data_IF_544822034594
#
_entry.id   IF_544822034594
#
_cell.length_a   1.000
_cell.length_b   1.000
_cell.length_c   1.000
_cell.angle_alpha   90.00
_cell.angle_beta   90.00
_cell.angle_gamma   90.00
#
_symmetry.space_group_name_H-M   'P 1'
#
loop_
_entity.id
_entity.type
_entity.pdbx_description
1 polymer ?
#
# COMPACT_ATOMS: atom_id res chain seq x y z
N UNK A 1 -4.25 -2.64 11.66
CA UNK A 1 -3.30 -3.09 11.73
C UNK A 1 -2.31 -2.84 10.41
N UNK A 2 -1.34 -2.88 10.75
CA UNK A 2 -0.13 -2.80 9.64
C UNK A 2 -0.60 -3.76 8.54
N UNK A 3 -0.45 -2.54 6.98
CA UNK A 3 -0.19 -3.00 6.33
C UNK A 3 0.59 -3.91 5.43
N UNK A 4 0.53 -4.50 4.23
CA UNK A 4 1.67 -5.67 3.62
C UNK A 4 3.13 -4.94 3.88
N UNK A 5 2.95 -3.53 3.21
CA UNK A 5 3.94 -2.45 3.27
C UNK A 5 4.61 -2.24 4.75
N UNK A 6 4.18 -2.72 5.89
CA UNK A 6 4.47 -2.27 7.06
C UNK A 6 4.01 -1.02 8.38
N UNK A 7 2.90 -0.36 6.98
CA UNK A 7 2.57 1.06 7.80
C UNK A 7 1.53 0.77 8.07
N UNK A 8 0.95 1.19 9.52
CA UNK A 8 -0.34 1.30 9.82
C UNK A 8 -1.28 2.46 9.29
N UNK A 9 -2.12 2.15 8.55
CA UNK A 9 -3.19 3.07 7.46
C UNK A 9 -3.63 4.06 8.58
N UNK A 10 -3.31 3.60 9.94
CA UNK A 10 -4.72 4.30 11.21
C UNK A 10 -3.95 5.89 11.21
N UNK A 11 -2.88 6.18 10.99
CA UNK A 11 -1.96 6.79 11.19
C UNK A 11 -1.96 8.03 10.36
N UNK A 12 -2.48 7.87 8.51
CA UNK A 12 -2.33 8.15 7.28
C UNK A 12 -3.31 9.41 7.05
N UNK A 13 -2.59 10.75 6.92
CA UNK A 13 -3.47 11.87 6.74
C UNK A 13 -4.36 11.97 5.43
N UNK A 14 -4.02 11.23 4.40
CA UNK A 14 -5.41 10.33 3.43
C UNK A 14 -6.63 9.99 3.94
N UNK A 15 -6.33 9.00 4.66
CA UNK A 15 -7.40 8.11 5.29
C UNK A 15 -8.43 8.86 6.29
N UNK A 16 -7.46 9.62 7.18
CA UNK A 16 -8.30 10.33 8.09
C UNK A 16 -9.45 11.71 7.09
N UNK A 17 -8.69 12.11 6.27
CA UNK A 17 -9.55 13.33 5.31
C UNK A 17 -10.14 12.63 4.42
N UNK A 18 -10.68 10.75 4.38
CA UNK A 18 -11.17 10.52 3.59
C UNK A 18 -10.93 10.16 1.62
N UNK A 19 -9.72 11.18 1.59
CA UNK A 19 -9.07 10.83 0.26
C UNK A 19 -8.46 9.40 0.00
N UNK A 20 -8.34 8.58 0.71
CA UNK A 20 -7.96 7.10 0.37
C UNK A 20 -8.67 6.09 -0.42
N UNK A 21 -7.95 5.97 -2.06
CA UNK A 21 -8.41 5.25 -2.88
C UNK A 21 -9.37 4.12 -2.51
N UNK A 22 -8.36 3.27 -1.48
CA UNK A 22 -8.59 1.97 -0.89
C UNK A 22 -9.56 2.13 0.17
N UNK A 23 -10.54 3.53 0.69
CA UNK A 23 -11.32 3.30 0.99
C UNK A 23 -10.78 3.13 3.21
N UNK A 24 -11.22 2.60 3.86
CA UNK A 24 -10.63 1.92 5.31
C UNK A 24 -9.03 2.03 5.16
N UNK A 25 -8.16 1.87 4.51
CA UNK A 25 -6.81 1.89 4.54
C UNK A 25 -6.34 0.28 4.04
N UNK A 26 -5.02 0.17 3.53
CA UNK A 26 -4.84 -1.33 3.00
C UNK A 26 -4.80 -2.29 4.15
N UNK A 27 -4.33 -3.44 3.46
CA UNK A 27 -4.51 -4.63 5.13
C UNK A 27 -3.50 -5.73 4.55
N UNK A 28 -2.66 -6.55 5.73
CA UNK A 28 -1.94 -7.31 5.79
C UNK A 28 -1.87 -8.54 4.68
N UNK A 29 -1.16 -8.90 3.54
CA UNK A 29 -1.16 -10.01 2.72
C UNK A 29 -1.55 -11.12 2.73
N UNK A 30 -1.86 -11.48 3.60
CA UNK A 30 -3.05 -12.43 3.86
C UNK A 30 -4.03 -12.44 4.58
N UNK A 31 -4.10 -11.00 4.68
CA UNK A 31 -5.98 -10.32 4.88
C UNK A 31 -7.19 -11.38 3.87
N UNK A 32 -7.90 -11.41 4.58
CA UNK A 32 -8.74 -12.14 3.38
C UNK A 32 -9.56 -10.83 2.01
N UNK A 33 -9.49 -9.55 2.12
CA UNK A 33 -9.71 -8.33 2.13
C UNK A 33 -8.54 -7.92 0.96
N UNK A 34 -7.48 -8.69 1.01
CA UNK A 34 -6.03 -7.86 0.10
C UNK A 34 -6.39 -8.34 -1.20
N UNK A 35 -6.97 -9.12 -1.36
CA UNK A 35 -7.38 -9.32 -3.00
C UNK A 35 -8.49 -8.06 -3.96
N UNK A 36 -9.76 -7.93 -2.94
CA UNK A 36 -10.36 -7.35 -3.31
C UNK A 36 -9.38 -5.38 -3.18
N UNK A 37 -8.87 -5.21 -2.23
CA UNK A 37 -8.17 -4.12 -1.98
C UNK A 37 -7.30 -3.69 -3.26
N UNK A 38 -6.15 -4.83 -3.70
CA UNK A 38 -5.73 -5.07 -4.24
C UNK A 38 -6.10 -4.27 -6.07
N UNK A 39 -7.19 -4.81 -5.76
CA UNK A 39 -7.95 -4.45 -7.44
C UNK A 39 -8.87 -3.27 -7.41
N UNK A 40 -8.70 -2.82 -6.11
CA UNK A 40 -9.50 -1.26 -6.00
C UNK A 40 -7.71 -0.41 -6.34
N UNK A 41 -6.40 -0.91 -5.84
CA UNK A 41 -5.50 -0.08 -6.30
C UNK A 41 -5.46 0.10 -7.98
N UNK A 42 -5.36 -0.70 -8.49
CA UNK A 42 -5.76 -0.85 -10.00
C UNK A 42 -6.44 -0.32 -11.08
N UNK A 43 -7.96 -0.27 -10.18
CA UNK A 43 -9.02 0.58 -10.72
C UNK A 43 -8.56 2.26 -10.86
N UNK A 44 -7.84 2.46 -9.69
CA UNK A 44 -7.82 3.62 -9.33
C UNK A 44 -6.19 4.55 -10.19
N UNK A 45 -5.90 3.26 -11.34
CA UNK A 45 -4.56 3.29 -12.03
C UNK A 45 -3.24 3.67 -11.47
N UNK A 46 -3.30 3.21 -9.83
CA UNK A 46 -1.75 2.85 -9.40
C UNK A 46 -1.67 1.79 -8.33
N UNK A 47 -1.62 0.54 -9.55
CA UNK A 47 -1.40 -0.67 -8.80
C UNK A 47 -0.47 -0.84 -7.88
N UNK A 48 -0.56 -1.45 -6.61
CA UNK A 48 0.16 -1.39 -5.43
C UNK A 48 1.06 -3.35 -5.71
N UNK A 49 2.33 -3.26 -6.11
CA UNK A 49 3.29 -4.39 -6.16
C UNK A 49 3.12 -5.00 -5.15
N UNK A 50 3.97 -4.49 -4.24
CA UNK A 50 4.11 -4.63 -2.84
C UNK A 50 2.75 -5.42 -2.02
N UNK A 51 1.88 -5.36 -2.31
CA UNK A 51 0.32 -5.91 -1.80
C UNK A 51 0.29 -7.03 -2.73
N UNK A 52 0.08 -6.98 -4.28
CA UNK A 52 0.09 -8.41 -5.05
C UNK A 52 1.44 -9.29 -4.59
N UNK A 53 2.75 -8.44 -4.84
CA UNK A 53 3.42 -9.82 -4.04
C UNK A 53 3.35 -10.58 -3.03
N UNK A 54 2.89 -9.64 -1.86
CA UNK A 54 2.49 -10.35 -0.26
C UNK A 54 1.31 -11.23 -0.85
N UNK A 55 0.41 -11.04 -1.32
CA UNK A 55 -0.48 -11.57 -1.42
C UNK A 55 -0.28 -13.29 -2.63
N UNK A 56 0.62 -13.41 -3.27
CA UNK A 56 0.66 -14.02 -4.57
C UNK A 56 1.98 -15.16 -3.56
N UNK A 57 2.72 -14.60 -2.69
CA UNK A 57 3.29 -15.50 -2.08
C UNK A 57 3.01 -15.47 -0.22
N UNK A 58 1.87 -15.33 0.33
CA UNK A 58 1.29 -15.57 1.27
C UNK A 58 1.97 -15.28 2.12
N UNK A 59 1.94 -13.92 2.28
CA UNK A 59 3.09 -13.18 3.28
C UNK A 59 2.02 -12.24 3.92
N UNK A 60 2.32 -12.00 5.12
CA UNK A 60 1.50 -10.62 6.05
C UNK A 60 2.09 -9.66 5.93
N UNK A 61 3.20 -8.98 6.38
CA UNK A 61 3.92 -8.04 6.21
C UNK A 61 5.33 -8.59 5.21
N UNK A 62 5.89 -7.59 3.85
CA UNK A 62 7.04 -7.35 3.60
C UNK A 62 8.45 -7.59 4.54
N UNK A 63 8.27 -6.32 5.30
CA UNK A 63 9.57 -6.52 6.81
C UNK A 63 9.63 -7.62 7.06
N UNK A 64 8.79 -8.80 7.32
CA UNK A 64 9.13 -10.49 7.74
C UNK A 64 9.52 -11.48 6.53
N UNK A 65 9.00 -11.12 5.31
CA UNK A 65 9.85 -11.43 4.25
C UNK A 65 11.07 -11.74 4.19
N UNK A 66 11.32 -12.97 4.24
CA UNK A 66 13.20 -13.40 3.82
C UNK A 66 13.77 -13.11 2.75
N UNK A 67 12.77 -12.86 1.78
CA UNK A 67 13.50 -11.82 0.82
C UNK A 67 13.77 -10.09 0.96
N UNK A 68 13.33 -10.10 1.57
CA UNK A 68 13.13 -8.67 2.15
C UNK A 68 14.30 -7.61 2.65
N UNK A 69 15.02 -6.47 1.92
CA UNK A 69 14.25 -5.90 0.26
C UNK A 69 14.63 -6.47 -0.41
N UNK A 70 13.54 -6.52 -1.63
CA UNK A 70 13.31 -7.36 -2.38
C UNK A 70 13.32 -6.53 -4.24
N UNK A 71 13.62 -7.07 -5.07
CA UNK A 71 13.24 -5.92 -6.44
C UNK A 71 11.91 -5.44 -6.33
N UNK A 72 10.95 -5.73 -5.96
CA UNK A 72 9.53 -5.23 -6.02
C UNK A 72 9.37 -4.28 -5.47
N UNK A 73 10.32 -4.31 -4.20
CA UNK A 73 10.60 -2.73 -3.10
C UNK A 73 10.97 -1.30 -3.62
N UNK A 74 12.16 -1.94 -4.49
CA UNK A 74 12.97 -0.97 -5.16
C UNK A 74 12.91 -0.23 -6.71
N UNK A 75 11.08 -1.29 -6.91
CA UNK A 75 10.62 -1.23 -8.07
C UNK A 75 9.63 -0.11 -8.21
N UNK A 76 8.69 -0.33 -6.67
CA UNK A 76 7.79 0.31 -6.64
C UNK A 76 7.92 1.74 -5.61
N UNK A 77 8.98 1.70 -5.19
CA UNK A 77 9.79 2.14 -4.22
C UNK A 77 9.30 2.45 -2.42
N UNK A 78 8.41 1.38 -2.31
CA UNK A 78 7.90 1.98 -1.05
C UNK A 78 6.80 2.88 -1.07
N UNK A 79 6.00 3.37 0.02
CA UNK A 79 5.48 4.28 0.73
C UNK A 79 6.01 5.51 0.53
N UNK A 80 7.10 5.60 0.59
CA UNK A 80 7.92 6.92 0.96
C UNK A 80 8.53 7.65 -0.09
N UNK A 81 8.36 6.61 -1.71
CA UNK A 81 8.90 6.75 -2.68
C UNK A 81 8.88 8.21 -3.48
N UNK A 82 9.47 8.80 -3.96
CA UNK A 82 9.44 10.42 -4.41
C UNK A 82 7.96 10.33 -5.30
N UNK A 83 7.93 9.28 -6.06
CA UNK A 83 6.31 9.02 -6.76
C UNK A 83 5.11 9.04 -5.36
N UNK A 84 5.22 8.14 -4.40
CA UNK A 84 3.88 8.33 -3.52
C UNK A 84 3.98 9.40 -2.89
N UNK A 85 5.21 10.27 -2.38
CA UNK A 85 5.26 11.29 -1.90
C UNK A 85 4.65 12.55 -2.84
N UNK A 86 4.55 12.79 -3.79
CA UNK A 86 4.25 13.52 -4.94
C UNK A 86 2.73 13.40 -4.65
N UNK A 87 2.49 12.28 -5.19
CA UNK A 87 0.59 11.66 -4.89
C UNK A 87 0.01 12.53 -3.77
N UNK A 88 0.93 11.95 -2.23
CA UNK A 88 0.26 11.94 -0.99
C UNK A 88 0.23 14.19 -1.02
N UNK A 89 0.87 14.45 -1.81
CA UNK A 89 1.02 16.03 -1.88
C UNK A 89 0.19 16.94 -2.46
N UNK A 90 -0.15 16.03 -3.89
CA UNK A 90 -1.10 16.54 -4.87
C UNK A 90 -2.55 16.47 -4.38
N UNK A 91 -2.60 15.48 -3.49
CA UNK A 91 -4.32 14.83 -2.98
C UNK A 91 -4.07 16.09 -1.68
N UNK A 92 -3.23 15.98 -0.84
CA UNK A 92 -3.47 16.94 0.39
C UNK A 92 -3.63 18.66 -0.40
N UNK A 93 -2.80 19.31 -1.32
CA UNK A 93 -2.78 20.30 -1.72
C UNK A 93 -4.17 20.86 -2.39
N UNK A 94 -5.32 20.12 -2.77
CA UNK A 94 -6.64 19.61 -3.19
C UNK A 94 -7.57 20.65 -1.94
N UNK A 95 -7.27 21.17 -0.80
CA UNK A 95 -7.51 21.75 -0.14
C UNK A 95 -7.94 23.19 0.12
#
# INVERSE_FOLDING_TARGET
MPSACGIACEVCGLREKGFCLVGDGCVAGTDPKAPEKLERFKAAGFPCLILECAIKNNVDHCLRCDKFPCEVHYQQGGPFSKKALDMIKGVLAKK
#
